data_IF_082551526714
#
_entry.id   IF_082551526714
#
_cell.length_a   1.000
_cell.length_b   1.000
_cell.length_c   1.000
_cell.angle_alpha   90.00
_cell.angle_beta   90.00
_cell.angle_gamma   90.00
#
_symmetry.space_group_name_H-M   'P 1'
#
loop_
_entity.id
_entity.type
_entity.pdbx_description
1 polymer ?
#
# COMPACT_ATOMS: atom_id res chain seq x y z
N UNK A 1 0.95 32.02 1.57
CA UNK A 1 1.07 31.25 2.34
C UNK A 1 -0.29 30.83 3.13
N UNK A 2 -0.57 29.55 2.50
CA UNK A 2 -1.99 28.92 2.81
C UNK A 2 -2.21 28.48 4.79
N UNK A 3 -2.32 29.00 5.29
CA UNK A 3 -2.53 27.93 6.89
C UNK A 3 -3.72 26.96 6.35
N UNK A 4 -3.16 25.70 6.81
CA UNK A 4 -4.58 24.66 6.77
C UNK A 4 -5.16 24.68 8.33
N UNK A 5 -6.31 25.21 7.96
CA UNK A 5 -7.62 25.11 9.45
C UNK A 5 -7.61 23.85 9.35
N UNK A 6 -7.37 23.45 10.73
CA UNK A 6 -7.54 22.09 11.12
C UNK A 6 -9.19 22.27 11.84
N UNK A 7 -9.88 21.67 11.19
CA UNK A 7 -11.03 21.67 11.44
C UNK A 7 -12.17 20.35 12.66
N UNK A 8 -10.58 19.65 13.06
CA UNK A 8 -11.46 18.63 13.55
C UNK A 8 -11.98 17.14 12.71
N UNK A 9 -12.03 16.19 13.63
CA UNK A 9 -12.88 15.30 13.18
C UNK A 9 -14.24 15.81 12.60
N UNK A 10 -14.54 15.49 11.60
CA UNK A 10 -16.60 15.66 11.27
C UNK A 10 -17.32 14.96 12.07
N UNK A 11 -17.27 13.93 12.91
CA UNK A 11 -17.67 13.10 13.92
C UNK A 11 -16.96 13.26 15.43
N UNK A 12 -16.76 14.50 15.91
CA UNK A 12 -16.16 14.46 17.40
C UNK A 12 -16.40 13.67 18.55
N UNK A 13 -17.57 13.14 18.29
CA UNK A 13 -18.24 12.27 19.08
C UNK A 13 -19.24 10.77 18.87
N UNK A 14 -18.20 10.54 17.79
CA UNK A 14 -18.32 8.84 17.41
C UNK A 14 -18.52 7.82 18.14
N UNK A 15 -19.98 7.22 18.29
CA UNK A 15 -20.70 5.95 19.00
C UNK A 15 -21.20 5.42 18.00
N UNK A 16 -21.26 4.13 18.46
CA UNK A 16 -21.30 2.52 17.77
C UNK A 16 -22.84 2.18 18.68
N UNK A 17 -23.31 2.98 19.63
CA UNK A 17 -24.51 3.38 20.46
C UNK A 17 -25.74 3.80 20.15
N UNK A 18 -26.53 2.95 19.67
CA UNK A 18 -27.84 2.85 19.12
C UNK A 18 -27.83 3.13 17.21
N UNK A 19 -26.87 1.99 17.12
CA UNK A 19 -26.25 2.46 15.67
C UNK A 19 -26.60 0.69 14.68
N UNK A 20 -27.15 0.65 13.96
CA UNK A 20 -27.19 -0.65 13.61
C UNK A 20 -25.98 -0.98 12.41
N UNK A 21 -25.92 -2.24 12.15
CA UNK A 21 -25.00 -2.48 11.60
C UNK A 21 -25.19 -2.34 9.67
N UNK A 22 -26.18 -1.97 9.46
CA UNK A 22 -26.79 -1.32 8.04
C UNK A 22 -26.39 -0.05 8.04
N UNK A 23 -26.95 0.85 8.95
CA UNK A 23 -26.33 2.11 9.25
C UNK A 23 -24.92 2.76 9.26
N UNK A 24 -24.14 1.81 9.56
CA UNK A 24 -22.30 1.73 9.63
C UNK A 24 -22.41 1.16 8.27
N UNK A 25 -22.30 0.23 7.22
CA UNK A 25 -22.13 0.02 6.05
C UNK A 25 -22.81 1.45 5.44
N UNK A 26 -23.41 2.01 5.50
CA UNK A 26 -24.15 3.27 4.62
C UNK A 26 -22.91 4.52 4.97
N UNK A 27 -22.18 4.79 6.53
CA UNK A 27 -21.30 5.50 6.62
C UNK A 27 -20.10 5.08 5.73
N UNK A 28 -19.70 4.00 5.93
CA UNK A 28 -18.43 3.44 5.06
C UNK A 28 -18.78 3.71 4.06
N UNK A 29 -20.23 3.25 2.83
CA UNK A 29 -19.81 3.69 1.69
C UNK A 29 -20.16 4.72 1.39
N UNK A 30 -20.47 6.07 1.95
CA UNK A 30 -20.75 7.26 2.00
C UNK A 30 -18.98 8.23 2.06
N UNK A 31 -18.02 7.49 3.04
CA UNK A 31 -16.49 7.26 3.33
C UNK A 31 -15.92 7.18 2.09
N UNK A 32 -16.36 5.87 1.74
CA UNK A 32 -15.63 5.57 0.31
C UNK A 32 -16.10 5.78 -0.86
N UNK A 33 -17.10 6.65 -1.08
CA UNK A 33 -17.55 7.37 -2.27
C UNK A 33 -17.25 9.06 -2.14
N UNK A 34 -17.00 9.27 -0.99
CA UNK A 34 -15.91 10.52 -0.18
C UNK A 34 -14.53 10.59 -1.27
N UNK A 35 -13.79 8.98 -0.44
CA UNK A 35 -12.95 9.08 -0.95
C UNK A 35 -12.79 8.69 -2.63
N UNK A 36 -13.45 8.07 -3.24
CA UNK A 36 -13.55 7.99 -4.96
C UNK A 36 -14.13 9.33 -5.29
N UNK A 37 -14.87 10.46 -5.23
CA UNK A 37 -15.07 11.32 -5.53
C UNK A 37 -14.28 12.20 -5.11
N UNK A 38 -13.11 12.34 -4.47
CA UNK A 38 -11.89 12.99 -4.92
C UNK A 38 -11.18 12.62 -6.60
N UNK A 39 -11.81 11.83 -7.03
CA UNK A 39 -11.44 11.79 -8.64
C UNK A 39 -10.51 12.06 -9.30
N UNK A 40 -10.20 13.56 -8.77
CA UNK A 40 -8.98 14.53 -8.83
C UNK A 40 -7.74 13.39 -8.24
N UNK A 41 -7.83 12.58 -7.85
CA UNK A 41 -6.75 11.81 -6.93
C UNK A 41 -6.45 10.45 -7.99
N UNK A 42 -7.15 10.58 -9.20
CA UNK A 42 -6.95 9.48 -10.68
C UNK A 42 -5.91 9.89 -10.94
N UNK A 43 -5.75 11.21 -11.16
CA UNK A 43 -4.61 12.42 -12.16
C UNK A 43 -3.77 12.82 -11.68
N UNK A 44 -3.71 12.90 -9.86
CA UNK A 44 -2.69 13.11 -9.22
C UNK A 44 -1.18 11.82 -9.52
N UNK A 45 -0.44 12.60 -9.87
CA UNK A 45 1.51 12.16 -9.70
C UNK A 45 2.08 12.44 -8.87
N UNK A 46 3.39 11.96 -8.17
CA UNK A 46 4.00 12.45 -7.34
C UNK A 46 5.53 11.93 -7.70
N UNK A 47 6.36 12.63 -7.21
CA UNK A 47 8.02 12.05 -7.32
C UNK A 47 8.09 10.97 -6.52
N UNK A 48 8.97 10.47 -7.18
CA UNK A 48 9.56 8.86 -6.84
C UNK A 48 9.98 9.52 -5.21
N UNK A 49 10.26 8.06 -4.49
CA UNK A 49 10.04 8.45 -3.00
C UNK A 49 12.33 8.46 -3.00
N UNK A 50 13.26 8.47 -1.85
CA UNK A 50 14.27 8.32 -2.03
C UNK A 50 14.77 7.01 -1.64
N UNK A 51 13.96 6.01 -1.94
CA UNK A 51 13.69 4.71 -2.14
C UNK A 51 14.47 3.70 -3.42
N UNK A 52 15.46 2.94 -3.79
CA UNK A 52 14.98 2.64 -5.05
C UNK A 52 14.25 1.28 -4.67
N UNK A 53 13.47 0.93 -6.16
CA UNK A 53 12.96 -0.77 -6.93
C UNK A 53 14.08 -1.43 -6.42
N UNK A 54 13.25 -2.10 -6.56
CA UNK A 54 14.20 -3.69 -6.49
C UNK A 54 13.79 -5.26 -7.17
N UNK A 55 14.75 -5.58 -7.49
CA UNK A 55 14.51 -6.91 -7.98
C UNK A 55 15.30 -7.95 -7.68
N UNK A 56 14.93 -9.54 -7.44
CA UNK A 56 15.65 -10.55 -7.05
C UNK A 56 15.19 -11.55 -7.70
N UNK A 57 16.40 -12.34 -8.45
CA UNK A 57 15.91 -13.62 -9.05
C UNK A 57 16.48 -14.81 -8.07
N UNK A 58 15.66 -15.94 -8.17
CA UNK A 58 15.91 -16.75 -7.31
C UNK A 58 16.16 -18.45 -8.46
N UNK A 59 16.17 -19.32 -8.19
CA UNK A 59 15.69 -20.69 -9.19
C UNK A 59 16.91 -20.01 -9.94
N UNK A 60 16.28 -21.26 -11.22
CA UNK A 60 17.33 -21.24 -12.69
C UNK A 60 15.84 -21.54 -13.22
N UNK A 61 16.47 -21.00 -15.14
CA UNK A 61 15.68 -21.78 -15.56
C UNK A 61 16.03 -23.42 -16.14
N UNK A 62 16.77 -23.58 -16.09
CA UNK A 62 17.18 -25.26 -15.93
C UNK A 62 16.93 -26.18 -15.35
N UNK A 63 16.57 -25.51 -13.97
CA UNK A 63 15.99 -26.44 -12.99
C UNK A 63 14.28 -25.95 -12.89
N UNK A 64 13.81 -25.30 -13.86
CA UNK A 64 12.44 -24.89 -13.85
C UNK A 64 11.71 -24.55 -12.70
N UNK A 65 12.96 -23.86 -11.56
CA UNK A 65 12.21 -22.92 -11.02
C UNK A 65 12.46 -21.77 -10.78
N UNK A 66 13.11 -21.31 -11.80
CA UNK A 66 13.21 -19.81 -11.66
C UNK A 66 11.98 -18.92 -11.40
N UNK A 67 12.21 -17.46 -10.43
CA UNK A 67 11.03 -16.95 -9.70
C UNK A 67 11.77 -14.94 -9.99
N UNK A 68 11.06 -14.75 -10.80
CA UNK A 68 11.44 -12.97 -10.48
C UNK A 68 11.01 -12.18 -9.44
N UNK A 69 11.14 -11.81 -8.55
CA UNK A 69 10.59 -10.87 -7.66
C UNK A 69 10.76 -9.57 -7.73
N UNK A 70 9.93 -8.50 -7.86
CA UNK A 70 10.07 -7.35 -8.05
C UNK A 70 9.38 -6.42 -7.02
N UNK A 71 9.61 -5.08 -6.49
CA UNK A 71 9.25 -4.84 -5.70
C UNK A 71 9.42 -3.19 -6.44
N UNK A 72 8.55 -2.82 -6.21
CA UNK A 72 8.66 -0.95 -7.20
C UNK A 72 6.96 0.04 -6.58
N UNK A 73 7.60 0.97 -6.49
CA UNK A 73 6.75 2.23 -6.23
C UNK A 73 5.46 2.58 -7.29
N UNK A 74 4.21 2.79 -6.22
CA UNK A 74 2.96 2.88 -6.86
C UNK A 74 3.09 4.99 -6.97
N UNK A 75 3.06 5.10 -8.24
CA UNK A 75 3.15 6.75 -8.52
C UNK A 75 2.04 7.63 -8.69
N UNK A 76 0.77 7.35 -9.02
CA UNK A 76 -0.17 8.22 -9.20
C UNK A 76 -1.19 7.02 -8.28
N UNK A 77 -2.33 8.16 -8.02
CA UNK A 77 -3.78 7.59 -7.47
C UNK A 77 -4.05 6.53 -8.49
N UNK A 78 -4.11 6.37 -9.61
CA UNK A 78 -4.40 5.45 -10.87
C UNK A 78 -3.72 3.74 -10.30
N UNK A 79 -2.37 3.98 -9.98
CA UNK A 79 -1.68 2.85 -9.72
C UNK A 79 -2.01 2.39 -8.35
N UNK A 80 -2.28 3.32 -7.18
CA UNK A 80 -3.23 3.60 -5.96
C UNK A 80 -4.57 2.46 -6.44
N UNK A 81 -5.36 2.81 -7.14
CA UNK A 81 -6.56 2.19 -7.53
C UNK A 81 -6.73 1.08 -8.17
N UNK A 82 -5.95 0.42 -9.12
CA UNK A 82 -5.59 -0.12 -9.19
C UNK A 82 -4.90 -1.44 -8.71
N UNK A 83 -4.25 -1.33 -8.08
CA UNK A 83 -4.03 -1.97 -6.53
C UNK A 83 -4.52 -2.49 -5.68
N UNK A 84 -5.90 -1.33 -5.33
CA UNK A 84 -6.87 -1.62 -3.91
C UNK A 84 -7.58 -2.66 -4.83
N UNK A 85 -8.01 -2.46 -6.33
CA UNK A 85 -8.80 -3.11 -6.72
C UNK A 85 -8.81 -4.95 -6.88
N UNK A 86 -7.24 -4.42 -7.10
CA UNK A 86 -6.73 -6.32 -7.34
C UNK A 86 -6.56 -6.74 -6.35
N UNK A 87 -5.97 -6.06 -5.35
CA UNK A 87 -5.57 -6.93 -3.81
C UNK A 87 -6.91 -6.44 -3.09
N UNK A 88 -8.45 -5.92 -3.48
CA UNK A 88 -9.41 -6.15 -2.34
C UNK A 88 -9.07 -5.05 -1.24
N UNK A 89 -8.33 -4.06 -1.51
CA UNK A 89 -8.17 -3.33 0.02
C UNK A 89 -8.18 -1.95 -0.43
N UNK A 90 -7.95 -0.94 0.75
CA UNK A 90 -8.51 0.25 0.50
C UNK A 90 -6.90 1.60 -0.02
N UNK A 91 -6.39 0.97 -0.24
CA UNK A 91 -4.91 1.75 -0.48
C UNK A 91 -5.06 3.00 -1.39
N UNK A 92 -5.98 3.27 -2.10
CA UNK A 92 -6.27 4.02 -3.01
C UNK A 92 -6.35 5.67 -2.01
N UNK A 93 -6.80 5.69 -0.55
CA UNK A 93 -6.64 6.46 0.33
C UNK A 93 -5.41 7.20 0.70
N UNK A 94 -4.56 6.12 0.50
CA UNK A 94 -3.33 7.24 0.71
C UNK A 94 -2.76 8.38 -0.43
N UNK A 95 -3.37 8.38 -1.36
CA UNK A 95 -2.87 9.33 -2.34
C UNK A 95 -2.63 10.57 -1.61
N UNK A 96 -2.92 11.12 -1.00
CA UNK A 96 -2.61 12.49 -0.69
C UNK A 96 -1.81 12.39 -0.36
N UNK A 97 -1.51 11.38 1.34
CA UNK A 97 -0.08 10.96 1.42
C UNK A 97 0.95 10.67 0.92
N UNK A 98 1.34 10.27 -0.33
CA UNK A 98 1.95 10.13 -1.23
C UNK A 98 2.42 11.07 -1.74
N UNK A 99 1.36 12.22 -2.05
CA UNK A 99 1.64 13.49 -2.83
C UNK A 99 2.36 14.56 -1.72
N UNK A 100 1.87 14.55 -0.37
CA UNK A 100 2.57 15.21 0.51
C UNK A 100 3.84 14.26 0.92
N UNK A 101 4.35 13.46 0.36
CA UNK A 101 5.82 13.13 0.08
C UNK A 101 5.79 11.96 2.10
N UNK A 102 4.81 12.30 2.38
CA UNK A 102 4.70 11.27 3.81
C UNK A 102 4.77 9.75 4.04
N UNK A 103 3.71 9.23 3.37
CA UNK A 103 4.64 8.12 3.05
C UNK A 103 4.62 7.76 1.45
N UNK A 104 5.66 6.39 0.92
CA UNK A 104 5.23 5.30 -0.09
C UNK A 104 4.76 4.44 0.21
N UNK A 105 3.78 4.07 -1.33
CA UNK A 105 3.52 2.70 -1.40
C UNK A 105 3.93 1.93 -2.05
N UNK A 106 4.54 0.71 -2.17
CA UNK A 106 4.99 -0.43 -3.22
C UNK A 106 4.16 -1.17 -2.93
N UNK A 107 4.23 -1.91 -4.57
CA UNK A 107 3.87 -3.65 -4.65
C UNK A 107 4.67 -4.29 -5.25
N UNK A 108 4.87 -5.20 -4.81
CA UNK A 108 5.63 -6.46 -4.82
C UNK A 108 4.57 -7.59 -5.57
N UNK A 109 5.18 -8.10 -6.44
CA UNK A 109 5.11 -9.30 -7.28
C UNK A 109 6.03 -10.24 -7.64
N UNK A 110 5.63 -11.61 -8.38
CA UNK A 110 5.97 -12.65 -8.06
C UNK A 110 5.90 -13.37 -9.65
N UNK A 111 7.39 -13.05 -10.81
CA UNK A 111 7.04 -13.47 -11.95
C UNK A 111 7.41 -15.28 -12.12
N UNK A 112 6.84 -15.67 -12.35
CA UNK A 112 6.77 -17.38 -13.15
C UNK A 112 6.79 -17.99 -14.25
N UNK A 113 7.40 -19.09 -14.58
CA UNK A 113 7.00 -19.59 -16.11
C UNK A 113 5.75 -20.28 -16.24
N UNK A 114 4.81 -19.56 -15.53
CA UNK A 114 2.92 -20.00 -15.25
C UNK A 114 2.61 -18.27 -15.34
N UNK A 115 3.56 -17.38 -14.84
CA UNK A 115 2.84 -15.94 -15.34
C UNK A 115 3.16 -14.95 -14.36
N UNK A 116 2.81 -13.83 -14.28
CA UNK A 116 3.00 -13.14 -13.15
C UNK A 116 1.64 -13.08 -12.01
N UNK A 117 2.19 -13.04 -10.37
CA UNK A 117 0.87 -12.67 -9.62
C UNK A 117 1.31 -11.87 -8.63
N UNK A 118 0.68 -10.84 -8.08
CA UNK A 118 0.52 -9.70 -7.35
C UNK A 118 0.70 -10.52 -5.86
N UNK A 119 1.90 -10.26 -5.01
CA UNK A 119 1.89 -11.07 -3.73
C UNK A 119 1.23 -9.83 -2.33
N UNK A 120 2.11 -8.80 -2.44
CA UNK A 120 2.02 -7.42 -1.40
C UNK A 120 1.67 -6.09 -1.72
N UNK A 121 0.94 -5.20 -1.14
CA UNK A 121 1.35 -3.67 -0.77
C UNK A 121 2.06 -3.77 0.11
N UNK A 122 3.16 -2.57 0.06
CA UNK A 122 3.96 -2.24 1.88
C UNK A 122 3.99 -0.85 1.30
N UNK A 123 3.84 -0.42 3.17
CA UNK A 123 3.36 0.91 3.31
C UNK A 123 5.25 1.43 3.92
N UNK A 124 5.48 2.57 3.54
CA UNK A 124 6.87 3.13 4.18
C UNK A 124 6.30 4.48 4.32
N UNK A 125 7.00 4.74 5.53
CA UNK A 125 6.56 6.20 6.51
C UNK A 125 8.44 6.69 5.96
N UNK A 126 8.57 7.31 4.81
CA UNK A 126 9.24 8.40 4.43
C UNK A 126 10.08 8.77 5.18
N UNK A 127 9.62 10.10 6.58
CA UNK A 127 10.59 10.34 7.53
C UNK A 127 11.54 9.12 8.33
N UNK A 128 10.61 8.22 8.39
CA UNK A 128 11.59 7.21 9.85
C UNK A 128 11.83 6.16 9.17
N UNK A 129 12.18 5.80 7.59
CA UNK A 129 12.28 5.05 7.06
C UNK A 129 11.62 3.77 7.59
N UNK A 130 10.52 3.62 8.01
CA UNK A 130 9.78 2.74 8.39
C UNK A 130 8.53 1.54 7.35
N UNK A 131 9.07 0.53 7.40
CA UNK A 131 8.02 -0.64 6.89
C UNK A 131 6.97 0.03 7.97
N UNK A 132 5.16 0.06 7.72
CA UNK A 132 4.47 0.51 8.44
C UNK A 132 3.49 -0.92 8.61
N UNK A 133 3.56 -0.99 7.44
CA UNK A 133 2.32 -2.01 6.43
C UNK A 133 2.59 -2.95 5.61
N UNK A 134 2.54 -4.41 5.74
CA UNK A 134 2.60 -5.19 4.82
C UNK A 134 1.48 -6.20 4.49
N UNK A 135 0.33 -5.90 3.38
CA UNK A 135 -1.11 -6.70 3.18
C UNK A 135 -0.86 -7.27 1.95
N UNK A 136 -1.22 -8.31 1.79
CA UNK A 136 -1.73 -9.12 0.49
C UNK A 136 -3.05 -9.38 0.05
N UNK A 137 -3.54 -9.38 -0.88
CA UNK A 137 -5.00 -9.65 -1.29
C UNK A 137 -6.22 -10.15 -0.01
N UNK A 138 -7.63 -9.00 0.09
CA UNK A 138 -7.88 -9.24 0.90
C UNK A 138 -7.39 -8.58 2.08
N UNK A 139 -6.51 -7.96 2.67
CA UNK A 139 -5.64 -7.82 4.13
C UNK A 139 -5.40 -8.85 4.40
N UNK A 140 -4.82 -9.90 3.19
CA UNK A 140 -4.08 -11.09 4.38
C UNK A 140 -3.02 -10.74 4.95
N UNK A 141 -2.44 -11.16 5.48
CA UNK A 141 -0.89 -11.17 6.22
C UNK A 141 -0.46 -11.69 5.10
N UNK A 142 1.19 -11.13 5.22
CA UNK A 142 2.83 -11.62 4.29
C UNK A 142 2.41 -13.49 4.97
N UNK A 143 3.10 -14.03 3.41
CA UNK A 143 3.61 -15.16 3.75
C UNK A 143 4.91 -14.90 4.63
N UNK A 144 5.77 -16.01 4.89
CA UNK A 144 6.80 -16.39 5.36
C UNK A 144 8.09 -15.93 4.53
N UNK A 145 8.04 -16.38 3.00
CA UNK A 145 8.34 -16.23 1.50
C UNK A 145 8.72 -14.44 1.50
N UNK A 146 7.15 -13.76 1.49
CA UNK A 146 6.95 -12.83 1.46
C UNK A 146 7.57 -11.47 2.20
N UNK A 147 7.68 -12.03 3.27
CA UNK A 147 8.63 -11.56 4.48
C UNK A 147 9.72 -11.52 4.51
N UNK A 148 10.49 -12.22 3.90
CA UNK A 148 11.97 -12.85 4.04
C UNK A 148 12.69 -11.67 2.72
N UNK A 149 11.33 -11.75 1.51
CA UNK A 149 12.01 -11.21 0.22
C UNK A 149 11.86 -9.43 0.89
N UNK A 150 10.60 -9.29 1.68
CA UNK A 150 10.59 -7.58 2.17
C UNK A 150 11.83 -7.26 2.93
N UNK A 151 12.40 -8.19 3.87
CA UNK A 151 13.57 -7.82 4.99
C UNK A 151 14.53 -7.91 3.93
N UNK A 152 14.51 -8.51 2.68
CA UNK A 152 15.93 -8.30 2.03
C UNK A 152 15.97 -6.91 1.45
N UNK A 153 14.87 -6.57 0.73
CA UNK A 153 14.49 -5.14 0.30
C UNK A 153 14.84 -4.57 1.10
N UNK A 154 14.21 -4.23 2.28
CA UNK A 154 14.56 -3.69 3.93
C UNK A 154 15.65 -3.34 4.37
N UNK A 155 16.95 -4.47 4.41
CA UNK A 155 18.13 -4.20 4.52
C UNK A 155 19.05 -3.52 2.67
N UNK A 156 18.52 -3.75 2.33
CA UNK A 156 19.30 -3.51 0.85
C UNK A 156 19.53 -1.36 1.06
N UNK A 157 17.87 -1.10 1.21
CA UNK A 157 17.44 0.27 1.42
C UNK A 157 17.26 1.14 2.31
N UNK A 158 18.04 0.14 3.42
CA UNK A 158 18.25 0.41 5.04
C UNK A 158 16.63 1.37 5.51
N UNK A 159 16.14 0.08 5.62
CA UNK A 159 14.66 0.42 5.78
C UNK A 159 14.60 -0.40 7.30
N UNK A 160 14.23 0.21 8.78
CA UNK A 160 13.35 -0.63 9.54
C UNK A 160 11.92 -1.21 9.23
N UNK A 161 11.21 -3.00 9.66
CA UNK A 161 10.45 -3.42 9.32
C UNK A 161 9.98 -3.48 11.23
N UNK A 162 8.63 -2.77 10.70
CA UNK A 162 7.76 -2.42 12.24
C UNK A 162 7.64 -4.33 13.21
N UNK A 163 7.74 -4.05 14.22
CA UNK A 163 8.11 -5.46 15.14
C UNK A 163 7.35 -6.19 14.39
N UNK A 164 5.55 -5.70 14.66
CA UNK A 164 4.77 -6.73 14.79
C UNK A 164 4.41 -6.99 12.93
N UNK A 165 4.94 -6.73 12.03
CA UNK A 165 5.27 -7.18 10.74
C UNK A 165 6.05 -9.06 10.62
N UNK A 166 6.94 -8.63 11.74
CA UNK A 166 7.82 -9.65 11.89
C UNK A 166 7.21 -11.51 12.24
#
# INVERSE_FOLDING_TARGET
RGVAEDRGPAQPNFSLRGRTVASLLRQVEAWHRQLGRESKAKDIAWKHSAIDDWQFIEGTREAQNMKIWQIRELLSGRELTAEGRSQRHCVASYAQSCLAGKCSIWTMDVETEIGKEKCVTIEVCNADRLIRQVRGKNNRFPTQKEKEIVRRWATRENLTVASYLL
#
